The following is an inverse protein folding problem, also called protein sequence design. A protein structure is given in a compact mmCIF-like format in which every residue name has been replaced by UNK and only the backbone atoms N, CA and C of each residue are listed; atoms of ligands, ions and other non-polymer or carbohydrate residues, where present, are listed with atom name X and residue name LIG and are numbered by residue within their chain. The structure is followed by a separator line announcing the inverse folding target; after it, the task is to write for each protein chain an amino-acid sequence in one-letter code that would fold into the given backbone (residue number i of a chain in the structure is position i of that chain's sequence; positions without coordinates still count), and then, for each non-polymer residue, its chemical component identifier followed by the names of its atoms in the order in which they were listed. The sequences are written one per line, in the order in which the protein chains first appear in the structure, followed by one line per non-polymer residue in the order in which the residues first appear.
data_IF_231172160464
#
_entry.id   IF_231172160464
#
_cell.length_a   1.000
_cell.length_b   1.000
_cell.length_c   1.000
_cell.angle_alpha   90.00
_cell.angle_beta   90.00
_cell.angle_gamma   90.00
#
_symmetry.space_group_name_H-M   'P 1'
#
loop_
_entity.id
_entity.type
_entity.pdbx_description
1 polymer ?
#
# COMPACT_ATOMS: atom_id res chain seq x y z
N UNK A 1 2.32 8.49 28.39
CA UNK A 1 3.58 8.61 27.26
C UNK A 1 3.96 7.52 25.68
N UNK A 2 3.59 7.77 24.90
CA UNK A 2 3.00 7.32 23.50
C UNK A 2 4.77 6.79 23.34
N UNK A 3 5.14 5.15 23.72
CA UNK A 3 6.47 4.91 23.52
C UNK A 3 6.61 4.56 21.85
N UNK A 4 7.87 4.65 21.38
CA UNK A 4 8.24 3.86 20.09
C UNK A 4 8.70 2.27 20.39
N UNK A 5 7.79 1.53 20.09
CA UNK A 5 7.45 0.05 20.09
C UNK A 5 8.69 -1.02 19.50
N UNK A 6 9.38 -0.27 18.67
CA UNK A 6 10.17 -0.71 18.16
C UNK A 6 11.79 -0.82 18.24
N UNK A 7 11.95 -0.20 20.04
CA UNK A 7 13.30 -0.24 20.44
C UNK A 7 12.84 -0.70 22.01
N UNK A 8 14.05 -1.40 22.51
CA UNK A 8 13.98 -2.00 23.70
C UNK A 8 14.25 -0.94 24.84
N UNK A 9 13.94 -1.37 26.34
CA UNK A 9 14.76 -0.44 27.76
C UNK A 9 15.82 -0.10 27.37
N UNK A 10 16.82 -0.61 26.72
CA UNK A 10 18.42 -0.39 26.28
C UNK A 10 18.42 0.62 25.53
N UNK A 11 17.49 1.04 24.39
CA UNK A 11 17.16 1.50 23.52
C UNK A 11 17.67 0.62 21.99
N UNK A 12 17.85 -0.34 21.88
CA UNK A 12 18.09 -0.83 20.51
C UNK A 12 16.61 -1.59 19.73
N UNK A 13 16.99 -1.53 18.57
CA UNK A 13 16.22 -2.13 17.76
C UNK A 13 15.97 -3.51 18.02
N UNK A 14 13.75 -3.90 17.94
CA UNK A 14 14.06 -5.13 18.05
C UNK A 14 12.49 -5.57 17.23
N UNK A 15 12.45 -6.80 16.77
CA UNK A 15 10.39 -7.09 16.07
C UNK A 15 9.96 -6.89 17.69
N UNK A 16 8.61 -6.53 17.92
CA UNK A 16 8.32 -6.72 18.83
C UNK A 16 7.32 -8.22 18.39
N UNK A 17 7.68 -8.55 20.32
CA UNK A 17 6.99 -9.93 20.79
C UNK A 17 5.46 -9.66 20.67
N UNK A 18 4.42 -10.59 19.62
CA UNK A 18 3.49 -10.74 19.76
C UNK A 18 2.90 -12.24 19.96
N UNK A 19 3.53 -12.72 20.45
CA UNK A 19 3.04 -14.81 20.41
C UNK A 19 2.03 -14.40 21.74
N UNK A 20 1.83 -13.13 22.50
CA UNK A 20 0.67 -13.74 23.57
C UNK A 20 -0.59 -12.77 22.92
N UNK A 21 -0.28 -12.22 21.61
CA UNK A 21 -2.13 -11.52 21.15
C UNK A 21 -2.90 -12.79 20.74
N UNK A 22 -3.72 -12.25 20.95
CA UNK A 22 -5.21 -13.51 19.78
C UNK A 22 -4.98 -13.30 18.36
N UNK A 23 -5.47 -14.02 18.15
CA UNK A 23 -5.54 -13.97 16.54
C UNK A 23 -6.61 -13.70 16.11
N UNK A 24 -6.94 -12.50 15.91
CA UNK A 24 -7.99 -11.29 15.52
C UNK A 24 -8.23 -11.15 13.60
N UNK A 25 -9.35 -11.18 13.27
CA UNK A 25 -9.48 -10.37 12.12
C UNK A 25 -9.31 -8.97 11.73
N UNK A 26 -8.16 -8.35 11.20
CA UNK A 26 -7.68 -7.72 10.85
C UNK A 26 -7.62 -6.91 9.33
N UNK A 27 -8.45 -5.56 9.11
CA UNK A 27 -8.22 -4.72 7.85
C UNK A 27 -7.44 -3.37 7.56
N UNK A 28 -6.58 -3.42 6.71
CA UNK A 28 -6.66 -1.97 6.22
C UNK A 28 -6.70 -1.50 5.18
N UNK A 29 -6.91 -0.04 5.29
CA UNK A 29 -7.35 0.71 3.76
C UNK A 29 -6.22 1.78 3.74
N UNK A 30 -5.30 1.81 2.31
CA UNK A 30 -4.47 2.86 2.79
C UNK A 30 -4.51 3.65 1.00
N UNK A 31 -4.24 4.37 0.63
CA UNK A 31 -4.45 5.13 -0.88
C UNK A 31 -3.06 6.27 -1.20
N UNK A 32 -2.88 6.39 -2.13
CA UNK A 32 -2.13 6.96 -2.83
C UNK A 32 -2.45 7.43 -3.91
N UNK A 33 -1.39 8.56 -4.55
CA UNK A 33 -1.81 9.15 -6.37
C UNK A 33 -0.76 8.96 -7.05
N UNK A 34 -0.80 9.21 -7.88
CA UNK A 34 0.50 9.64 -9.07
C UNK A 34 -0.03 10.67 -9.89
N UNK A 35 0.33 11.59 -9.96
CA UNK A 35 -0.12 12.58 -10.78
C UNK A 35 1.20 12.63 -11.94
N UNK A 36 0.63 12.94 -13.31
CA UNK A 36 1.21 12.82 -14.49
C UNK A 36 0.97 14.09 -15.81
N UNK A 37 1.74 14.13 -16.66
CA UNK A 37 1.25 14.68 -17.88
C UNK A 37 0.14 14.17 -18.55
N UNK A 38 -1.03 15.58 -19.14
CA UNK A 38 -2.43 14.79 -19.75
C UNK A 38 -1.78 14.20 -20.54
N UNK A 39 -1.10 14.40 -21.55
CA UNK A 39 -0.45 12.90 -22.41
C UNK A 39 -0.27 12.01 -21.80
N UNK A 40 0.81 11.86 -20.73
CA UNK A 40 1.04 10.50 -20.10
C UNK A 40 -0.75 9.57 -19.80
N UNK A 41 -1.47 10.79 -18.94
CA UNK A 41 -2.59 10.08 -18.86
C UNK A 41 -3.89 9.53 -19.50
N UNK A 42 -3.50 10.00 -20.86
CA UNK A 42 -4.35 9.84 -21.76
C UNK A 42 -3.62 8.15 -22.19
N UNK A 43 -2.81 7.98 -22.36
CA UNK A 43 -2.06 7.25 -22.99
C UNK A 43 -2.47 5.88 -21.60
N UNK A 44 -1.97 6.39 -20.64
CA UNK A 44 -2.91 4.84 -19.60
C UNK A 44 -3.93 4.60 -19.37
N UNK A 45 -5.29 5.86 -19.73
CA UNK A 45 -6.08 5.50 -20.11
C UNK A 45 -7.22 4.84 -21.30
N UNK A 46 -6.63 4.84 -22.72
CA UNK A 46 -6.75 4.11 -23.53
C UNK A 46 -6.13 3.19 -23.48
N UNK A 47 -5.11 2.43 -22.64
CA UNK A 47 -4.11 1.02 -22.43
C UNK A 47 -5.12 0.36 -21.57
N UNK A 48 -5.87 1.25 -20.57
CA UNK A 48 -6.85 -0.23 -19.85
C UNK A 48 -7.63 -1.29 -20.26
N UNK A 49 -7.26 -1.32 -21.88
CA UNK A 49 -8.51 -2.12 -22.20
C UNK A 49 -7.67 -3.20 -23.78
N UNK A 50 -6.57 -2.94 -23.59
CA UNK A 50 -5.70 -3.80 -24.92
C UNK A 50 -4.38 -4.21 -24.14
N UNK A 51 -3.43 -4.21 -25.21
CA UNK A 51 -2.10 -4.59 -25.00
C UNK A 51 -1.63 -2.84 -24.23
N UNK A 52 -0.96 -3.04 -23.22
CA UNK A 52 -0.59 -2.05 -22.42
C UNK A 52 -1.20 -1.48 -21.17
N UNK A 53 -1.78 -2.71 -20.55
CA UNK A 53 -2.83 -2.44 -19.20
C UNK A 53 -1.84 -1.92 -18.36
N UNK A 54 -1.07 -0.54 -17.91
CA UNK A 54 -0.39 -0.14 -16.82
C UNK A 54 -0.93 -0.52 -15.62
N UNK A 55 -2.68 0.32 -15.43
CA UNK A 55 -3.30 -0.11 -14.14
C UNK A 55 -3.18 -1.78 -13.81
N UNK A 56 -3.50 -2.93 -14.84
CA UNK A 56 -3.70 -4.42 -14.45
C UNK A 56 -2.26 -5.04 -13.69
N UNK A 57 -1.50 -4.07 -14.51
CA UNK A 57 0.30 -4.56 -13.96
C UNK A 57 1.04 -3.90 -12.89
N UNK A 58 0.46 -2.81 -12.77
CA UNK A 58 0.30 -2.12 -11.49
C UNK A 58 -0.57 -3.23 -10.07
N UNK A 59 -1.74 -3.40 -10.37
CA UNK A 59 -2.78 -3.97 -9.59
C UNK A 59 -2.08 -5.51 -9.28
N UNK A 60 -1.31 -6.37 -10.05
CA UNK A 60 -0.75 -7.47 -9.66
C UNK A 60 0.29 -7.17 -8.83
N UNK A 61 1.59 -6.52 -9.07
CA UNK A 61 2.94 -6.16 -8.28
C UNK A 61 2.21 -5.36 -7.28
N UNK A 62 1.13 -4.46 -6.88
CA UNK A 62 0.80 -4.06 -5.89
C UNK A 62 0.31 -5.51 -4.82
N UNK A 63 -0.48 -6.51 -4.98
CA UNK A 63 -0.64 -7.71 -4.69
C UNK A 63 0.59 -8.30 -4.38
N UNK A 64 1.33 -8.26 -5.30
CA UNK A 64 2.89 -9.13 -5.08
C UNK A 64 3.88 -8.25 -4.07
N UNK A 65 3.77 -7.49 -4.08
CA UNK A 65 4.63 -6.42 -3.01
C UNK A 65 3.79 -6.40 -1.56
N UNK A 66 2.54 -6.22 -1.42
CA UNK A 66 2.08 -6.53 -0.07
C UNK A 66 2.37 -8.30 0.60
N UNK A 67 3.00 -9.22 -0.14
CA UNK A 67 3.53 -10.22 0.46
C UNK A 67 4.85 -10.42 0.44
N UNK A 68 5.60 -9.37 0.08
CA UNK A 68 6.89 -9.37 0.09
C UNK A 68 7.63 -8.13 1.70
N UNK A 69 6.06 -7.51 2.11
CA UNK A 69 6.14 -6.30 3.22
C UNK A 69 7.82 -6.77 4.01
N UNK A 70 7.26 -7.85 4.54
CA UNK A 70 8.63 -8.63 5.58
C UNK A 70 9.63 -8.25 5.07
N UNK A 71 9.94 -8.70 4.06
CA UNK A 71 11.45 -8.84 3.28
C UNK A 71 11.89 -6.83 2.84
N UNK A 72 11.06 -6.12 2.92
CA UNK A 72 11.42 -5.04 2.86
C UNK A 72 12.10 -3.93 3.94
N UNK A 73 10.66 -4.44 4.90
CA UNK A 73 10.55 -3.77 6.68
C UNK A 73 11.13 -3.98 7.50
N UNK A 74 12.35 -4.05 7.89
CA UNK A 74 13.47 -4.80 8.87
C UNK A 74 12.37 -5.48 10.15
N UNK A 75 11.41 -4.65 10.47
CA UNK A 75 11.34 -4.86 12.29
C UNK A 75 9.57 -5.43 11.54
N UNK A 76 8.85 -5.45 10.75
CA UNK A 76 7.80 -5.71 10.25
C UNK A 76 7.42 -7.67 10.23
N UNK A 77 6.74 -8.13 10.89
CA UNK A 77 6.07 -9.47 11.29
C UNK A 77 5.47 -10.11 9.54
N UNK A 78 6.58 -11.03 9.41
CA UNK A 78 6.21 -11.70 8.34
C UNK A 78 4.56 -12.86 8.42
N UNK A 79 3.76 -12.14 7.66
CA UNK A 79 1.90 -12.49 7.84
C UNK A 79 1.25 -13.14 6.75
N UNK A 80 0.47 -13.85 7.01
CA UNK A 80 -0.64 -14.89 5.81
C UNK A 80 -1.48 -13.67 5.57
N UNK A 81 -1.86 -13.17 4.45
CA UNK A 81 -2.65 -12.47 3.99
C UNK A 81 -4.05 -13.30 3.19
N UNK A 82 -4.86 -13.04 3.89
CA UNK A 82 -6.23 -13.90 3.37
C UNK A 82 -7.19 -12.79 2.57
N UNK A 83 -6.69 -11.82 2.33
CA UNK A 83 -7.31 -10.94 1.22
C UNK A 83 -6.14 -9.81 0.92
N UNK A 84 -6.30 -9.35 -0.66
CA UNK A 84 -5.78 -8.35 -1.20
C UNK A 84 -6.41 -7.63 -2.42
N UNK A 85 -7.00 -6.45 -2.40
CA UNK A 85 -7.54 -5.74 -3.17
C UNK A 85 -7.05 -4.28 -3.52
N UNK A 86 -6.78 -4.07 -5.03
CA UNK A 86 -6.50 -2.61 -5.33
C UNK A 86 -7.60 -1.88 -6.52
N UNK A 87 -7.92 -0.81 -6.06
CA UNK A 87 -8.87 -0.03 -7.09
C UNK A 87 -8.11 0.96 -7.41
N UNK A 88 -8.14 1.28 -8.62
CA UNK A 88 -7.73 2.77 -9.18
C UNK A 88 -8.53 3.39 -9.58
N UNK A 89 -9.21 4.82 -9.44
CA UNK A 89 -10.08 5.55 -9.62
C UNK A 89 -8.79 6.83 -10.41
N UNK A 90 -9.57 6.93 -11.99
CA UNK A 90 -8.96 7.77 -12.90
C UNK A 90 -9.67 9.19 -12.62
N UNK A 91 -8.59 10.61 -12.33
CA UNK A 91 -9.31 12.14 -12.52
C UNK A 91 -8.17 12.60 -13.60
N UNK A 92 -9.24 12.63 -14.83
CA UNK A 92 -9.15 13.57 -15.98
C UNK A 92 -8.66 14.49 -15.79
N UNK A 93 -9.30 15.72 -14.56
CA UNK A 93 -9.22 16.88 -14.57
C UNK A 93 -7.77 17.22 -13.81
N UNK A 94 -7.09 16.61 -13.47
CA UNK A 94 -5.66 16.77 -13.04
C UNK A 94 -4.58 15.76 -13.47
N UNK A 95 -4.97 15.02 -14.30
CA UNK A 95 -4.38 13.88 -14.68
C UNK A 95 -3.45 12.85 -13.68
N UNK A 96 -4.53 12.16 -12.71
CA UNK A 96 -3.62 11.37 -11.93
C UNK A 96 -4.66 10.36 -11.81
N UNK A 97 -3.70 9.40 -10.87
CA UNK A 97 -4.49 8.08 -10.65
C UNK A 97 -4.51 7.65 -9.24
N UNK A 98 -5.49 7.64 -8.41
CA UNK A 98 -5.53 7.90 -7.10
C UNK A 98 -5.23 6.01 -6.37
N UNK A 99 -4.94 5.62 -6.14
CA UNK A 99 -4.74 3.51 -6.16
C UNK A 99 -4.91 3.28 -4.32
N UNK A 100 -5.89 2.67 -4.25
CA UNK A 100 -6.67 2.53 -3.08
C UNK A 100 -6.37 0.77 -2.64
N UNK A 101 -6.09 0.30 -1.55
CA UNK A 101 -5.69 -0.83 -1.17
C UNK A 101 -6.12 -1.59 0.01
N UNK A 102 -7.03 -2.51 0.03
CA UNK A 102 -7.56 -2.80 1.14
C UNK A 102 -6.89 -4.37 1.51
N UNK A 103 -6.26 -4.65 2.59
CA UNK A 103 -5.77 -5.24 2.86
C UNK A 103 -6.35 -6.39 4.42
N UNK A 104 -6.89 -7.63 4.36
CA UNK A 104 -7.10 -8.25 5.46
C UNK A 104 -6.30 -9.67 5.66
N UNK A 105 -5.91 -9.70 6.61
CA UNK A 105 -5.84 -10.92 7.55
C UNK A 105 -6.13 -11.67 8.92
N UNK A 106 -6.47 -13.16 9.40
CA UNK A 106 -6.51 -12.92 10.92
C UNK A 106 -5.24 -13.63 11.16
N UNK A 107 -4.98 -12.68 12.00
CA UNK A 107 -3.76 -12.69 13.05
C UNK A 107 -3.53 -12.07 14.32
N UNK A 108 -1.95 -11.89 14.76
CA UNK A 108 -1.39 -11.16 16.01
C UNK A 108 -1.41 -9.66 15.76
N UNK A 109 -1.03 -9.44 14.70
CA UNK A 109 -0.74 -7.99 14.16
C UNK A 109 -1.75 -7.89 13.50
N UNK A 110 -1.37 -6.40 13.04
CA UNK A 110 -2.00 -5.18 11.47
C UNK A 110 -1.65 -5.56 10.46
N UNK A 111 -2.44 -5.19 9.71
CA UNK A 111 -1.64 -4.99 8.12
C UNK A 111 -1.49 -4.00 7.50
N UNK A 112 -1.68 -2.93 7.99
CA UNK A 112 -0.98 -1.30 7.82
C UNK A 112 -0.25 -1.73 6.40
N UNK A 113 1.00 -1.91 7.42
CA UNK A 113 2.36 -2.02 6.09
C UNK A 113 2.19 -2.75 5.17
N UNK A 114 1.33 -3.81 4.98
CA UNK A 114 1.00 -4.93 3.62
C UNK A 114 -0.07 -3.58 2.89
N UNK A 115 -0.79 -2.76 3.44
CA UNK A 115 -1.30 -2.00 2.61
C UNK A 115 -0.62 -0.95 2.03
N UNK A 116 0.16 -0.29 2.80
CA UNK A 116 1.10 0.86 2.40
C UNK A 116 1.95 0.24 1.37
N UNK A 117 2.49 -0.67 1.90
CA UNK A 117 3.83 -1.20 0.71
C UNK A 117 2.85 -1.31 -0.65
N UNK A 118 1.69 -1.98 -0.88
CA UNK A 118 1.07 -2.59 -1.62
C UNK A 118 0.37 -0.98 -2.54
N UNK A 119 0.17 0.09 -2.05
CA UNK A 119 0.30 1.72 -2.99
C UNK A 119 1.50 1.63 -2.89
N UNK A 120 2.33 1.83 -2.64
CA UNK A 120 3.73 2.57 -3.00
C UNK A 120 4.33 1.47 -4.36
N UNK A 121 4.20 0.52 -4.31
CA UNK A 121 4.98 -0.35 -5.40
C UNK A 121 3.85 -0.51 -6.66
N UNK A 122 2.66 -0.29 -6.16
CA UNK A 122 1.57 -0.20 -7.83
C UNK A 122 2.11 1.50 -8.21
N UNK A 123 1.98 1.98 -7.51
CA UNK A 123 2.63 3.46 -7.59
C UNK A 123 3.77 3.59 -8.79
N UNK A 124 5.16 3.13 -8.05
CA UNK A 124 6.20 2.98 -8.45
C UNK A 124 6.20 2.49 -10.01
N UNK A 125 5.12 1.20 -10.26
CA UNK A 125 4.55 0.32 -11.26
C UNK A 125 4.32 1.27 -12.53
N UNK A 126 3.22 2.00 -11.81
CA UNK A 126 3.13 2.93 -13.12
C UNK A 126 4.10 3.98 -13.42
N UNK A 127 4.56 4.43 -12.33
CA UNK A 127 6.02 5.47 -13.08
C UNK A 127 7.16 4.40 -13.80
N UNK A 128 7.48 3.39 -13.38
CA UNK A 128 8.46 2.54 -14.18
C UNK A 128 7.61 2.23 -15.93
N UNK A 129 6.57 2.01 -15.81
CA UNK A 129 5.91 1.54 -16.78
C UNK A 129 5.52 2.58 -18.00
N UNK A 130 5.63 4.22 -17.40
CA UNK A 130 5.58 5.75 -17.91
C UNK A 130 7.01 6.27 -17.72
N UNK A 131 7.78 6.17 -17.44
CA UNK A 131 8.99 6.70 -17.21
C UNK A 131 10.12 7.13 -18.71
N UNK A 132 9.08 6.64 -19.40
CA UNK A 132 10.20 6.58 -20.81
C UNK A 132 9.34 7.93 -21.60
N UNK A 133 8.10 8.51 -21.26
CA UNK A 133 7.66 9.36 -21.98
C UNK A 133 7.56 10.77 -21.08
N UNK A 134 7.54 10.34 -19.75
CA UNK A 134 7.31 11.22 -18.53
C UNK A 134 7.75 10.68 -17.07
N UNK A 135 9.41 11.51 -17.21
CA UNK A 135 10.06 11.02 -15.71
C UNK A 135 9.57 12.22 -14.84
N UNK A 136 8.55 13.42 -14.89
CA UNK A 136 8.18 14.44 -14.34
C UNK A 136 6.97 13.53 -13.26
N UNK A 137 6.47 12.41 -13.54
CA UNK A 137 5.47 12.27 -12.58
C UNK A 137 5.69 11.91 -11.02
N UNK A 138 4.79 12.03 -10.46
CA UNK A 138 4.74 12.57 -8.82
C UNK A 138 4.19 11.45 -8.20
N UNK A 139 4.71 10.78 -7.37
CA UNK A 139 3.86 10.15 -6.62
C UNK A 139 4.00 10.87 -5.05
N UNK A 140 2.52 10.49 -4.32
CA UNK A 140 2.71 11.35 -3.40
C UNK A 140 1.26 11.01 -2.85
N UNK A 141 0.76 11.74 -1.52
CA UNK A 141 -0.17 11.35 -0.99
C UNK A 141 -0.72 9.88 -0.04
N UNK A 142 0.03 9.37 0.18
CA UNK A 142 -0.11 7.71 0.51
C UNK A 142 -0.43 8.15 2.10
N UNK A 143 -1.06 7.42 2.17
CA UNK A 143 -1.65 7.22 3.94
C UNK A 143 -2.19 5.99 4.12
N UNK A 144 -2.40 6.05 5.49
CA UNK A 144 -3.58 4.54 5.96
C UNK A 144 -5.06 5.95 6.05
N UNK A 145 -5.91 5.33 5.26
CA UNK A 145 -7.07 6.12 5.56
C UNK A 145 -8.33 4.85 6.70
N UNK A 146 -7.67 3.57 6.98
CA UNK A 146 -8.78 2.93 7.59
C UNK A 146 -8.07 2.13 8.53
N UNK A 147 -8.08 1.53 9.66
CA UNK A 147 -7.39 0.00 10.29
C UNK A 147 -8.83 -0.39 11.31
N UNK A 148 -8.94 -2.09 11.37
CA UNK A 148 -9.77 -2.26 12.17
C UNK A 148 -9.49 -3.47 12.72
N UNK A 149 -9.66 -3.90 13.99
CA UNK A 149 -9.28 -5.16 14.50
C UNK A 149 -8.17 -5.22 15.28
N UNK A 150 -7.54 -5.95 16.32
CA UNK A 150 -6.82 -6.00 17.42
C UNK A 150 -7.07 -5.18 18.63
N UNK A 151 -6.44 -4.71 19.54
CA UNK A 151 -6.48 -4.25 20.62
C UNK A 151 -6.88 -2.81 20.28
N UNK A 152 -6.40 -2.23 19.41
CA UNK A 152 -6.58 -0.60 19.66
C UNK A 152 -7.73 -0.07 18.71
N UNK A 153 -8.51 -1.75 18.32
CA UNK A 153 -9.90 -1.03 17.80
C UNK A 153 -9.89 -0.64 16.37
N UNK A 154 -11.12 0.18 16.23
CA UNK A 154 -11.32 1.06 14.58
C UNK A 154 -10.31 2.44 14.74
N UNK A 155 -10.05 2.77 13.74
CA UNK A 155 -9.17 4.04 13.41
C UNK A 155 -9.14 4.26 11.99
N UNK A 156 -9.79 5.72 11.60
CA UNK A 156 -9.86 6.53 10.38
C UNK A 156 -9.17 7.83 11.10
N UNK A 157 -8.84 7.93 9.50
CA UNK A 157 -8.26 9.54 8.61
C UNK A 157 -9.43 10.12 8.59
N UNK A 158 -8.70 11.29 9.34
CA UNK A 158 -9.95 12.72 9.42
C UNK A 158 -10.26 13.40 8.16
#
# INVERSE_FOLDING_TARGET
MNKLTHFDASGQAHMVNVGDKPNTHRIAIATGKITMLPETFKMVEAGNHKKGDVLGIARIAGIQASKRTSDLIPLCHPLALTHVSLDFQINSQNSSITCQVRAETTGPTGVEMEALTAVQVALLTIYDMCKAIDRGMVMGDVKLLEKSGGKSGEWRAS
#
